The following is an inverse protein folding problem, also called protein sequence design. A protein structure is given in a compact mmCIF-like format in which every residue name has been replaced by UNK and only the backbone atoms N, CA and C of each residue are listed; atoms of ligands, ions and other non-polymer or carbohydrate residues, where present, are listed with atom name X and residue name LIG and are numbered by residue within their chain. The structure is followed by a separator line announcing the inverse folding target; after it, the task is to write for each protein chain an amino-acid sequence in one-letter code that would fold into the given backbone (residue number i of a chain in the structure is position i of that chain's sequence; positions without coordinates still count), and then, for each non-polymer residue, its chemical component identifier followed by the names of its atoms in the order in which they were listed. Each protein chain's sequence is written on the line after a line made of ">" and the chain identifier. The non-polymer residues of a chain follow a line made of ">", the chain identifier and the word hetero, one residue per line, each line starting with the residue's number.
data_IF_979781471923
#
_entry.id   IF_979781471923
#
_cell.length_a   1.000
_cell.length_b   1.000
_cell.length_c   1.000
_cell.angle_alpha   90.00
_cell.angle_beta   90.00
_cell.angle_gamma   90.00
#
_symmetry.space_group_name_H-M   'P 1'
#
loop_
_entity.id
_entity.type
_entity.pdbx_description
1 polymer ?
#
# COMPACT_ATOMS: atom_id res chain seq x y z
N UNK A 1 -30.97 42.80 13.66
CA UNK A 1 -29.95 41.72 14.10
C UNK A 1 -30.03 39.78 13.35
N UNK A 2 -29.65 40.72 11.90
CA UNK A 2 -29.65 38.90 11.20
C UNK A 2 -28.49 38.94 10.17
N UNK A 3 -27.28 39.72 10.02
CA UNK A 3 -26.51 39.85 8.95
C UNK A 3 -25.29 38.74 9.75
N UNK A 4 -24.95 39.09 11.15
CA UNK A 4 -24.38 38.47 11.63
C UNK A 4 -23.80 37.27 11.98
N UNK A 5 -25.87 36.16 11.80
CA UNK A 5 -25.86 34.80 12.00
C UNK A 5 -25.19 34.28 10.85
N UNK A 6 -25.77 35.24 9.57
CA UNK A 6 -24.97 34.24 8.27
C UNK A 6 -23.66 34.11 7.68
N UNK A 7 -22.73 35.23 8.46
CA UNK A 7 -21.26 34.91 8.20
C UNK A 7 -20.66 33.98 9.36
N UNK A 8 -21.57 33.53 10.19
CA UNK A 8 -21.04 32.45 11.01
C UNK A 8 -21.46 30.93 10.92
N UNK A 9 -21.97 30.45 9.82
CA UNK A 9 -22.57 29.66 9.27
C UNK A 9 -21.51 29.15 8.28
N UNK A 10 -20.87 30.27 7.33
CA UNK A 10 -19.87 29.78 6.71
C UNK A 10 -18.40 29.32 7.36
N UNK A 11 -18.14 29.85 8.23
CA UNK A 11 -17.25 29.76 9.15
C UNK A 11 -16.76 28.31 9.83
N UNK A 12 -18.31 27.78 10.12
CA UNK A 12 -17.82 26.63 10.45
C UNK A 12 -17.94 25.09 9.63
N UNK A 13 -18.34 26.09 8.06
CA UNK A 13 -18.31 24.53 7.41
C UNK A 13 -16.50 24.63 6.38
N UNK A 14 -16.14 25.39 6.53
CA UNK A 14 -15.00 25.68 6.36
C UNK A 14 -14.10 24.49 6.97
N UNK A 15 -14.23 24.55 8.35
CA UNK A 15 -13.29 23.76 8.96
C UNK A 15 -13.63 22.34 9.26
N UNK A 16 -14.16 21.87 8.45
CA UNK A 16 -14.44 20.61 8.35
C UNK A 16 -13.97 19.68 7.20
N UNK A 17 -12.77 20.24 6.43
CA UNK A 17 -12.35 20.13 5.42
C UNK A 17 -10.83 19.62 5.14
N UNK A 18 -10.25 19.81 6.75
CA UNK A 18 -8.53 19.69 7.17
C UNK A 18 -8.12 18.12 7.38
N UNK A 19 -9.22 17.35 7.40
CA UNK A 19 -9.06 15.94 8.36
C UNK A 19 -8.80 14.40 6.85
N UNK A 20 -8.17 14.80 5.84
CA UNK A 20 -7.76 13.77 4.67
C UNK A 20 -6.79 14.76 3.98
N UNK A 21 -5.82 14.48 3.83
CA UNK A 21 -4.98 13.35 3.49
C UNK A 21 -3.83 13.61 4.55
N UNK A 22 -3.41 12.69 5.49
CA UNK A 22 -2.81 12.00 5.86
C UNK A 22 -2.35 10.77 5.24
N UNK A 23 -2.43 10.28 3.95
CA UNK A 23 -1.88 8.98 3.43
C UNK A 23 -0.41 8.95 3.58
N UNK A 24 0.07 8.36 4.94
CA UNK A 24 1.33 8.04 5.72
C UNK A 24 2.19 7.08 5.18
N UNK A 25 1.29 6.08 4.30
CA UNK A 25 1.38 4.61 4.09
C UNK A 25 1.89 4.59 2.87
N UNK A 26 2.65 4.89 2.09
CA UNK A 26 3.54 4.88 0.45
C UNK A 26 5.15 4.79 0.83
N UNK A 27 5.69 5.41 1.91
CA UNK A 27 6.82 6.24 1.60
C UNK A 27 7.64 5.23 2.54
N UNK A 28 7.45 4.92 3.31
CA UNK A 28 8.10 4.17 4.73
C UNK A 28 8.73 2.98 4.52
N UNK A 29 8.01 1.63 3.45
CA UNK A 29 7.83 0.81 3.08
C UNK A 29 8.50 0.17 1.95
N UNK A 30 10.38 1.06 1.62
CA UNK A 30 10.66 0.55 0.41
C UNK A 30 12.50 0.28 0.72
N UNK A 31 12.77 -0.81 0.11
CA UNK A 31 14.47 -0.33 0.27
C UNK A 31 14.95 0.21 -0.97
N UNK A 32 15.84 1.23 -0.65
CA UNK A 32 16.44 2.22 -1.42
C UNK A 32 17.64 1.53 -2.24
N UNK A 33 18.07 2.04 -3.02
CA UNK A 33 19.61 1.89 -3.65
C UNK A 33 20.45 2.26 -2.84
N UNK A 34 20.47 3.02 -2.23
CA UNK A 34 21.59 3.19 -0.85
C UNK A 34 21.80 2.29 0.01
N UNK A 35 20.56 1.92 0.56
CA UNK A 35 20.41 1.00 1.52
C UNK A 35 20.93 -0.60 1.30
N UNK A 36 21.02 -0.71 0.01
CA UNK A 36 21.20 -2.23 -1.01
C UNK A 36 22.96 -1.91 -1.04
N UNK A 37 23.16 -0.88 -1.15
CA UNK A 37 24.68 -0.38 -1.60
C UNK A 37 25.68 -0.17 -0.51
N UNK A 38 24.74 -0.11 1.01
CA UNK A 38 25.45 0.11 2.31
C UNK A 38 25.75 -1.09 2.92
N UNK A 39 25.12 -2.19 2.21
CA UNK A 39 24.91 -3.26 3.25
C UNK A 39 26.62 -4.16 2.67
N UNK A 40 27.23 -4.36 3.56
CA UNK A 40 28.56 -4.69 4.04
C UNK A 40 28.78 -6.45 4.37
N UNK A 41 28.13 -6.30 5.28
CA UNK A 41 28.40 -7.71 6.50
C UNK A 41 27.00 -8.90 6.17
N UNK A 42 27.17 -10.10 6.65
CA UNK A 42 26.22 -11.00 6.94
C UNK A 42 24.87 -9.96 7.51
N UNK A 43 25.22 -9.51 8.71
CA UNK A 43 24.03 -8.72 9.36
C UNK A 43 23.43 -7.97 8.74
N UNK A 44 24.13 -7.22 7.70
CA UNK A 44 23.55 -6.26 7.21
C UNK A 44 22.37 -6.37 6.06
N UNK A 45 23.09 -7.93 4.86
CA UNK A 45 21.87 -8.61 4.25
C UNK A 45 21.05 -9.38 4.95
N UNK A 46 20.97 -9.41 5.98
CA UNK A 46 20.27 -10.57 6.44
C UNK A 46 18.68 -9.56 6.86
N UNK A 47 19.25 -7.88 7.63
CA UNK A 47 18.45 -7.03 7.80
C UNK A 47 17.78 -6.52 6.73
N UNK A 48 18.71 -6.86 5.25
CA UNK A 48 17.76 -6.02 4.32
C UNK A 48 16.68 -7.36 3.79
N UNK A 49 16.90 -8.48 4.27
CA UNK A 49 16.71 -9.59 4.04
C UNK A 49 14.80 -9.54 4.32
N UNK A 50 14.90 -9.04 5.65
CA UNK A 50 13.58 -9.58 6.68
C UNK A 50 12.88 -7.76 6.39
N UNK A 51 13.63 -7.03 5.36
CA UNK A 51 13.09 -5.63 5.51
C UNK A 51 11.65 -5.99 3.95
N UNK A 52 12.81 -7.07 3.36
CA UNK A 52 11.99 -7.17 1.93
C UNK A 52 10.88 -7.86 2.34
N UNK A 53 11.14 -8.73 3.24
CA UNK A 53 9.68 -9.82 3.49
C UNK A 53 8.49 -9.22 4.38
N UNK A 54 9.09 -8.07 5.16
CA UNK A 54 7.88 -7.17 5.54
C UNK A 54 6.93 -6.54 4.34
N UNK A 55 7.93 -5.81 3.66
CA UNK A 55 7.09 -5.12 2.82
C UNK A 55 6.20 -6.43 1.74
N UNK A 56 6.89 -7.65 1.29
CA UNK A 56 6.33 -9.00 0.61
C UNK A 56 5.09 -8.85 1.59
N UNK A 57 4.74 -8.94 2.72
CA UNK A 57 3.38 -9.51 3.73
C UNK A 57 2.33 -7.77 3.81
N UNK A 58 3.16 -6.76 3.70
CA UNK A 58 2.35 -5.91 3.50
C UNK A 58 1.73 -5.49 2.43
N UNK A 59 2.18 -6.09 0.97
CA UNK A 59 1.52 -6.21 -0.35
C UNK A 59 0.88 -6.87 -0.38
N UNK A 60 1.14 -8.35 0.31
CA UNK A 60 0.11 -9.42 0.29
C UNK A 60 -1.13 -8.98 0.93
N UNK A 61 -0.95 -8.32 2.16
CA UNK A 61 -1.93 -8.12 3.39
C UNK A 61 -3.02 -6.80 1.95
N UNK A 62 -2.23 -6.23 1.26
CA UNK A 62 -2.89 -5.14 0.54
C UNK A 62 -3.86 -5.64 -0.75
N UNK A 63 -3.31 -6.73 -1.10
CA UNK A 63 -3.73 -7.98 -2.04
C UNK A 63 -5.18 -8.44 -1.63
N UNK A 64 -4.97 -9.22 -0.34
CA UNK A 64 -5.87 -9.65 0.15
C UNK A 64 -7.12 -8.76 0.55
N UNK A 65 -7.00 -7.25 0.82
CA UNK A 65 -7.91 -6.01 1.28
C UNK A 65 -8.72 -5.93 -0.28
N UNK A 66 -8.23 -5.97 -1.36
CA UNK A 66 -8.70 -5.46 -2.81
C UNK A 66 -9.53 -7.06 -3.35
N UNK A 67 -9.03 -8.02 -2.97
CA UNK A 67 -9.59 -9.26 -3.15
C UNK A 67 -10.98 -9.33 -2.58
N UNK A 68 -10.99 -8.91 -1.21
CA UNK A 68 -12.52 -8.99 -0.24
C UNK A 68 -13.38 -7.47 -1.03
N UNK A 69 -13.28 -6.83 -1.93
CA UNK A 69 -13.56 -5.68 -2.09
C UNK A 69 -14.48 -6.45 -3.63
N UNK A 70 -13.34 -7.17 -4.23
CA UNK A 70 -13.67 -7.69 -5.05
C UNK A 70 -15.13 -9.05 -5.55
N UNK A 71 -15.08 -9.44 -4.17
CA UNK A 71 -15.76 -10.50 -3.79
C UNK A 71 -17.27 -10.26 -3.10
N UNK A 72 -17.32 -8.88 -2.55
CA UNK A 72 -17.88 -8.25 -1.50
C UNK A 72 -19.04 -7.76 -3.15
N UNK A 73 -18.55 -7.50 -4.25
CA UNK A 73 -19.16 -6.42 -5.36
C UNK A 73 -20.01 -8.02 -6.30
N UNK A 74 -18.97 -9.14 -6.52
CA UNK A 74 -19.79 -10.04 -7.07
C UNK A 74 -20.72 -10.79 -6.35
N UNK A 75 -20.97 -10.36 -5.12
CA UNK A 75 -22.12 -10.80 -3.80
C UNK A 75 -23.38 -9.80 -4.22
N UNK A 76 -22.78 -8.53 -5.02
CA UNK A 76 -24.37 -7.65 -5.24
C UNK A 76 -24.26 -7.64 -7.03
N UNK A 77 -24.26 -8.59 -7.53
CA UNK A 77 -24.42 -8.26 -9.15
C UNK A 77 -25.62 -8.34 -9.58
N UNK A 78 -26.58 -7.00 -9.12
CA UNK A 78 -28.00 -6.76 -9.32
C UNK A 78 -27.49 -4.92 -9.38
N UNK A 79 -26.50 -4.53 -9.36
CA UNK A 79 -25.65 -3.25 -9.24
C UNK A 79 -25.05 -3.02 -10.47
N UNK A 80 -24.73 -3.74 -10.91
CA UNK A 80 -24.72 -3.77 -12.73
C UNK A 80 -24.64 -2.67 -13.22
N UNK A 81 -23.42 -1.55 -13.16
CA UNK A 81 -23.25 -0.53 -14.15
C UNK A 81 -21.84 0.07 -14.56
N UNK A 82 -21.91 0.43 -15.64
CA UNK A 82 -20.09 0.56 -15.85
C UNK A 82 -19.19 1.14 -14.96
N UNK A 83 -19.70 1.73 -13.50
CA UNK A 83 -18.82 2.23 -12.50
C UNK A 83 -18.76 0.90 -11.63
N UNK A 84 -18.92 0.02 -11.45
CA UNK A 84 -18.67 -1.13 -11.01
C UNK A 84 -18.15 -1.89 -11.45
N UNK A 85 -18.11 -2.25 -13.17
CA UNK A 85 -17.45 -2.28 -13.96
C UNK A 85 -16.22 -1.77 -13.80
N UNK A 86 -15.91 -0.72 -13.78
CA UNK A 86 -14.31 -0.01 -14.00
C UNK A 86 -13.81 0.18 -12.56
N UNK A 87 -14.50 -0.31 -11.19
CA UNK A 87 -14.24 -0.40 -10.46
C UNK A 87 -13.54 -2.06 -9.75
N UNK A 88 -14.62 -2.59 -10.61
CA UNK A 88 -13.93 -4.21 -10.67
C UNK A 88 -12.92 -4.56 -10.94
N UNK A 89 -12.26 -3.50 -12.31
CA UNK A 89 -11.03 -3.54 -13.67
C UNK A 89 -10.25 -3.02 -12.46
N UNK A 90 -10.28 -1.87 -11.92
CA UNK A 90 -9.28 -1.37 -11.15
C UNK A 90 -9.00 -2.26 -9.84
N UNK A 91 -9.91 -2.71 -9.29
CA UNK A 91 -9.46 -3.70 -8.11
C UNK A 91 -8.73 -5.08 -8.12
N UNK A 92 -8.97 -5.55 -9.55
CA UNK A 92 -8.20 -6.58 -9.89
C UNK A 92 -7.02 -6.23 -10.25
N UNK A 93 -6.79 -5.16 -11.01
CA UNK A 93 -5.39 -4.44 -11.68
C UNK A 93 -4.48 -4.12 -9.97
N UNK A 94 -5.12 -3.67 -8.99
CA UNK A 94 -4.55 -3.80 -7.55
C UNK A 94 -4.06 -4.81 -7.07
N UNK A 95 -4.78 -5.57 -6.99
CA UNK A 95 -4.35 -7.02 -6.60
C UNK A 95 -3.19 -7.71 -7.61
N UNK A 96 -3.34 -7.53 -8.67
CA UNK A 96 -1.93 -8.34 -9.59
C UNK A 96 -0.95 -7.66 -9.17
N UNK A 97 -0.75 -6.18 -9.05
CA UNK A 97 -0.02 -5.18 -8.91
C UNK A 97 0.52 -6.11 -7.30
N UNK A 98 -0.11 -5.85 -6.43
CA UNK A 98 0.55 -5.94 -5.50
C UNK A 98 0.80 -7.52 -4.86
N UNK A 99 0.43 -8.71 -5.95
CA UNK A 99 0.64 -10.12 -5.84
C UNK A 99 2.36 -9.84 -6.46
N UNK A 100 2.39 -9.18 -7.72
CA UNK A 100 3.83 -8.76 -8.40
C UNK A 100 4.71 -8.59 -7.39
N UNK A 101 4.34 -7.53 -6.46
CA UNK A 101 4.95 -6.21 -5.81
C UNK A 101 5.55 -7.73 -4.31
N UNK A 102 4.58 -8.29 -3.88
CA UNK A 102 5.17 -9.36 -3.00
C UNK A 102 6.25 -10.29 -3.40
N UNK A 103 5.59 -11.13 -4.49
CA UNK A 103 6.78 -11.96 -5.41
C UNK A 103 8.34 -11.62 -5.52
N UNK A 104 8.24 -10.22 -6.20
CA UNK A 104 9.51 -9.32 -6.26
C UNK A 104 10.07 -9.03 -5.04
N UNK A 105 9.74 -8.56 -3.98
CA UNK A 105 10.15 -8.81 -2.66
C UNK A 105 10.58 -10.39 -2.19
N UNK A 106 9.49 -10.77 -2.22
CA UNK A 106 10.73 -12.29 -1.25
C UNK A 106 11.70 -12.79 -2.18
N UNK A 107 11.67 -12.68 -3.46
CA UNK A 107 12.64 -12.69 -4.26
C UNK A 107 13.99 -12.24 -4.28
N UNK A 108 14.17 -10.77 -3.89
CA UNK A 108 15.23 -10.11 -2.89
C UNK A 108 15.23 -10.30 -1.75
N UNK A 109 14.34 -10.82 -1.07
CA UNK A 109 14.54 -11.34 0.49
C UNK A 109 15.92 -12.64 0.03
N UNK A 110 15.79 -13.45 -0.74
CA UNK A 110 16.00 -15.07 -0.64
C UNK A 110 17.50 -14.15 -0.94
N UNK A 111 17.75 -13.80 -2.42
CA UNK A 111 18.81 -12.92 -2.82
C UNK A 111 19.95 -12.53 -1.53
N UNK A 112 19.10 -11.40 -0.60
CA UNK A 112 19.66 -10.86 0.39
C UNK A 112 19.86 -12.21 1.30
N UNK A 113 19.63 -13.09 1.31
CA UNK A 113 20.08 -14.53 2.44
C UNK A 113 20.76 -15.51 1.57
N UNK A 114 21.03 -15.54 0.39
CA UNK A 114 22.12 -16.19 -0.43
C UNK A 114 23.15 -15.30 0.06
N UNK A 115 23.33 -13.79 -0.28
CA UNK A 115 24.68 -13.38 0.02
C UNK A 115 25.12 -12.99 1.51
N UNK A 116 23.98 -13.18 2.41
CA UNK A 116 24.27 -13.21 3.82
C UNK A 116 25.46 -14.51 3.81
N UNK A 117 25.00 -15.46 3.67
CA UNK A 117 25.47 -17.31 3.08
C UNK A 117 26.70 -17.16 2.82
N UNK A 118 27.13 -16.37 1.97
CA UNK A 118 28.18 -16.25 0.67
C UNK A 118 29.43 -15.32 1.87
N UNK A 119 28.67 -14.22 2.43
CA UNK A 119 29.38 -13.40 3.34
C UNK A 119 29.65 -13.76 4.61
N UNK A 120 31.28 -13.68 5.05
CA UNK A 120 31.83 -14.27 6.16
C UNK A 120 31.60 -13.60 7.82
#
# INVERSE_FOLDING_TARGET
>A
MKKKAWLSVLVVMASLYLAGCASTNTSQNLVTANEVKAAKTKADHLALADKYEAIAKDMQAKADEHKKLLTADIKRPYEVGRNVEDEQEHNQALVDSYQKAASFNLKMAKIQRDIASETR
#
